data_IF_418319435440
#
_entry.id   IF_418319435440
#
_cell.length_a   1.000
_cell.length_b   1.000
_cell.length_c   1.000
_cell.angle_alpha   90.00
_cell.angle_beta   90.00
_cell.angle_gamma   90.00
#
_symmetry.space_group_name_H-M   'P 1'
#
loop_
_entity.id
_entity.type
_entity.pdbx_description
1 polymer ?
#
# COMPACT_ATOMS: atom_id res chain seq x y z
N UNK A 1 -24.46 -15.10 -41.99
CA UNK A 1 -23.28 -14.38 -42.73
C UNK A 1 -22.56 -12.72 -42.60
N UNK A 2 -23.90 -12.84 -41.51
CA UNK A 2 -23.76 -11.35 -41.06
C UNK A 2 -23.17 -11.66 -39.54
N UNK A 3 -22.78 -12.52 -38.34
CA UNK A 3 -21.98 -12.58 -37.53
C UNK A 3 -20.63 -12.65 -37.69
N UNK A 4 -19.94 -13.38 -38.81
CA UNK A 4 -18.71 -13.42 -38.98
C UNK A 4 -17.76 -11.93 -39.08
N UNK A 5 -18.85 -10.96 -40.07
CA UNK A 5 -18.69 -9.51 -40.39
C UNK A 5 -18.34 -8.56 -38.70
N UNK A 6 -19.34 -8.76 -37.79
CA UNK A 6 -19.44 -8.54 -36.79
C UNK A 6 -18.12 -8.61 -36.05
N UNK A 7 -17.69 -9.94 -35.64
CA UNK A 7 -16.54 -10.31 -35.14
C UNK A 7 -15.05 -9.90 -36.02
N UNK A 8 -15.01 -9.81 -37.59
CA UNK A 8 -13.47 -9.16 -38.23
C UNK A 8 -14.01 -7.53 -37.42
N UNK A 9 -15.04 -7.43 -37.62
CA UNK A 9 -14.91 -5.62 -37.16
C UNK A 9 -14.44 -5.19 -36.12
N UNK A 10 -14.85 -6.32 -34.59
CA UNK A 10 -14.53 -5.87 -33.47
C UNK A 10 -12.94 -6.10 -33.29
N UNK A 11 -12.29 -7.29 -33.75
CA UNK A 11 -10.95 -7.18 -33.39
C UNK A 11 -9.97 -6.75 -34.13
N UNK A 12 -10.92 -6.26 -35.78
CA UNK A 12 -10.06 -5.23 -36.02
C UNK A 12 -10.00 -3.85 -35.72
N UNK A 13 -11.21 -3.30 -34.53
CA UNK A 13 -11.05 -2.29 -33.48
C UNK A 13 -10.29 -2.19 -32.60
N UNK A 14 -10.40 -3.58 -32.12
CA UNK A 14 -9.37 -3.94 -30.95
C UNK A 14 -7.70 -3.87 -31.15
N UNK A 15 -7.62 -4.44 -32.37
CA UNK A 15 -5.92 -4.14 -33.03
C UNK A 15 -5.54 -2.48 -33.36
N UNK A 16 -6.74 -1.70 -33.86
CA UNK A 16 -6.09 -0.41 -34.13
C UNK A 16 -5.88 0.40 -32.73
N UNK A 17 -6.96 0.18 -31.82
CA UNK A 17 -6.13 0.52 -30.38
C UNK A 17 -4.67 0.66 -29.52
N UNK A 18 -4.07 -0.29 -30.12
CA UNK A 18 -2.92 -1.05 -29.64
C UNK A 18 -2.03 -0.21 -30.16
N UNK A 19 -2.02 0.12 -30.95
CA UNK A 19 -1.18 1.27 -32.22
C UNK A 19 -0.23 2.72 -31.70
N UNK A 20 -0.23 2.84 -30.46
CA UNK A 20 0.82 3.89 -29.40
C UNK A 20 1.99 3.12 -29.62
N UNK A 21 2.77 2.56 -30.86
CA UNK A 21 4.19 2.05 -30.78
C UNK A 21 5.11 3.60 -30.78
N UNK A 22 5.43 3.87 -29.56
CA UNK A 22 6.04 5.34 -29.01
C UNK A 22 7.59 4.41 -29.31
N UNK A 23 8.66 4.54 -30.20
CA UNK A 23 9.73 4.05 -30.62
C UNK A 23 10.28 4.27 -29.10
N UNK A 24 10.35 2.61 -28.94
CA UNK A 24 11.40 2.30 -27.39
C UNK A 24 12.68 2.76 -27.54
N UNK A 25 12.76 3.81 -26.75
CA UNK A 25 14.29 4.69 -26.78
C UNK A 25 14.80 3.11 -25.79
N UNK A 26 16.32 3.30 -26.33
CA UNK A 26 16.62 2.25 -24.72
C UNK A 26 17.09 2.78 -23.64
N UNK A 27 17.14 4.26 -23.56
CA UNK A 27 17.06 4.73 -22.20
C UNK A 27 16.38 3.76 -21.42
N UNK A 28 15.23 3.63 -22.03
CA UNK A 28 13.94 2.91 -20.80
C UNK A 28 14.43 1.10 -20.48
N UNK A 29 15.41 1.30 -21.06
CA UNK A 29 16.10 0.15 -20.60
C UNK A 29 17.54 0.04 -19.54
N UNK A 30 17.64 1.37 -19.37
CA UNK A 30 19.00 1.71 -18.44
C UNK A 30 18.21 0.89 -17.26
N UNK A 31 19.44 0.08 -17.00
CA UNK A 31 19.52 -0.62 -15.28
C UNK A 31 20.00 0.54 -14.25
N UNK A 32 20.61 1.46 -14.66
CA UNK A 32 21.82 2.69 -14.04
C UNK A 32 20.28 3.39 -13.18
N UNK A 33 19.45 4.25 -14.10
CA UNK A 33 19.07 4.91 -13.29
C UNK A 33 17.40 4.53 -13.41
N UNK A 34 16.53 4.57 -12.31
CA UNK A 34 15.40 4.37 -11.80
C UNK A 34 14.13 5.19 -12.42
N UNK A 35 13.12 4.61 -13.34
CA UNK A 35 11.98 5.48 -14.49
C UNK A 35 11.23 5.11 -13.95
N UNK A 36 10.07 6.66 -13.79
CA UNK A 36 8.73 5.51 -13.71
C UNK A 36 7.82 5.24 -14.60
N UNK A 37 7.50 4.07 -14.12
CA UNK A 37 6.99 3.16 -15.00
C UNK A 37 5.23 2.48 -14.90
N UNK A 38 5.21 3.20 -13.44
CA UNK A 38 3.09 3.06 -13.51
C UNK A 38 3.19 2.84 -11.77
N UNK A 39 1.70 3.01 -11.62
CA UNK A 39 1.01 3.34 -10.07
C UNK A 39 0.07 2.18 -10.44
N UNK A 40 0.42 1.44 -9.43
CA UNK A 40 -0.63 0.58 -8.84
C UNK A 40 -1.72 1.02 -7.58
N UNK A 41 -3.16 0.65 -7.46
CA UNK A 41 -3.65 1.10 -6.47
C UNK A 41 -3.93 -0.02 -5.46
N UNK A 42 -3.27 -0.20 -4.38
CA UNK A 42 -4.05 -1.25 -3.18
C UNK A 42 -5.40 -0.92 -2.22
N UNK A 43 -5.81 -2.36 -2.31
CA UNK A 43 -7.35 -2.22 -1.34
C UNK A 43 -7.10 -3.66 -0.89
N UNK A 44 -7.27 -3.76 0.40
CA UNK A 44 -7.08 -5.16 1.36
C UNK A 44 -7.79 -4.77 2.69
N UNK A 45 -7.45 -6.33 3.39
CA UNK A 45 -8.16 -6.39 4.71
C UNK A 45 -6.40 -6.78 5.75
N UNK A 46 -6.80 -6.00 6.95
CA UNK A 46 -5.82 -6.52 7.60
C UNK A 46 -6.50 -6.76 9.32
N UNK A 47 -6.08 -8.24 9.08
CA UNK A 47 -6.63 -9.57 10.17
C UNK A 47 -5.60 -9.11 10.91
N UNK A 48 -6.32 -8.50 11.83
CA UNK A 48 -5.09 -8.31 13.52
C UNK A 48 -5.75 -9.25 14.80
N UNK A 49 -5.30 -9.95 15.22
CA UNK A 49 -5.07 -10.07 16.52
C UNK A 49 -5.91 -9.64 17.75
N UNK A 50 -5.28 -7.91 17.61
CA UNK A 50 -4.95 -7.39 19.08
C UNK A 50 -5.78 -5.57 18.61
N UNK A 51 -6.37 -5.54 17.22
CA UNK A 51 -6.53 -4.43 17.04
C UNK A 51 -7.88 -5.11 16.04
N UNK A 52 -9.31 -4.31 16.03
CA UNK A 52 -10.24 -4.26 15.25
C UNK A 52 -9.90 -4.02 13.65
N UNK A 53 -10.24 -5.85 13.15
CA UNK A 53 -9.67 -5.61 11.50
C UNK A 53 -10.29 -4.98 10.54
N UNK A 54 -9.91 -4.07 10.20
CA UNK A 54 -9.68 -3.07 9.10
C UNK A 54 -9.20 -2.86 7.56
N UNK A 55 -10.43 -2.45 6.84
CA UNK A 55 -9.92 -2.02 5.66
C UNK A 55 -8.64 -1.52 5.39
N UNK A 56 -7.66 -1.42 4.55
CA UNK A 56 -6.45 -0.84 3.68
C UNK A 56 -6.68 -0.28 2.83
N UNK A 57 -5.88 0.92 2.13
CA UNK A 57 -5.95 1.40 1.00
C UNK A 57 -4.33 1.69 0.55
N UNK A 58 -4.05 1.75 -0.42
CA UNK A 58 -2.51 1.71 -0.82
C UNK A 58 -2.24 2.31 -1.78
N UNK A 59 -1.00 2.36 -2.01
CA UNK A 59 -0.50 2.93 -3.78
C UNK A 59 1.28 2.70 -4.25
N UNK A 60 1.00 2.23 -4.94
CA UNK A 60 2.40 1.87 -5.13
C UNK A 60 2.92 2.08 -6.78
N UNK A 61 4.29 2.62 -6.37
CA UNK A 61 4.82 3.04 -7.75
C UNK A 61 6.05 1.90 -7.85
N UNK A 62 5.83 1.80 -9.60
CA UNK A 62 6.29 1.13 -9.93
C UNK A 62 7.75 1.93 -10.62
N UNK A 63 9.16 1.51 -10.00
CA UNK A 63 10.28 2.54 -10.59
C UNK A 63 11.47 1.50 -11.25
N UNK A 64 10.73 0.68 -12.11
CA UNK A 64 11.81 -0.31 -12.62
C UNK A 64 12.84 -1.20 -11.79
N UNK A 65 14.35 -1.35 -12.25
CA UNK A 65 15.18 -2.24 -11.80
C UNK A 65 16.33 -1.11 -11.47
N UNK A 66 16.85 -1.27 -10.10
CA UNK A 66 18.26 -0.92 -9.78
C UNK A 66 19.18 -1.93 -10.17
N UNK A 67 19.75 -1.84 -10.61
CA UNK A 67 21.03 -2.54 -11.44
C UNK A 67 20.84 -3.93 -12.01
N UNK A 68 21.09 -5.09 -12.05
CA UNK A 68 21.02 -6.50 -12.19
C UNK A 68 20.20 -6.98 -11.06
N UNK A 69 18.93 -7.05 -11.87
CA UNK A 69 17.52 -7.93 -11.08
C UNK A 69 16.92 -7.12 -9.28
N UNK A 70 17.20 -5.99 -8.94
CA UNK A 70 16.23 -5.42 -7.73
C UNK A 70 15.19 -4.45 -8.71
N UNK A 71 14.18 -5.01 -8.61
CA UNK A 71 13.11 -4.14 -8.88
C UNK A 71 12.72 -3.06 -7.71
N UNK A 72 12.74 -2.03 -7.81
CA UNK A 72 12.69 -1.40 -7.10
C UNK A 72 11.32 -0.61 -7.04
N UNK A 73 10.23 -0.44 -6.19
CA UNK A 73 9.14 -0.59 -6.25
C UNK A 73 7.60 -0.11 -4.58
N UNK A 74 8.18 1.00 -4.50
CA UNK A 74 7.74 1.39 -3.17
C UNK A 74 6.68 1.65 -2.87
N UNK A 75 5.70 1.70 -1.70
CA UNK A 75 4.28 1.48 -1.14
C UNK A 75 4.09 2.51 -0.37
N UNK A 76 2.70 3.57 -0.19
CA UNK A 76 2.21 4.26 0.41
C UNK A 76 0.81 3.10 1.07
N UNK A 77 0.51 2.52 2.32
CA UNK A 77 -0.38 1.91 2.68
C UNK A 77 -0.71 2.89 3.78
N UNK A 78 -2.63 3.24 4.05
CA UNK A 78 -3.47 3.93 4.82
C UNK A 78 -4.07 2.87 5.43
N UNK A 79 -4.24 2.95 6.99
CA UNK A 79 -5.10 2.48 7.34
C UNK A 79 -5.80 2.84 9.04
N UNK A 80 -7.02 2.30 9.15
CA UNK A 80 -7.28 3.17 10.48
C UNK A 80 -8.35 1.84 11.59
N UNK A 81 -8.05 1.97 12.57
CA UNK A 81 -8.72 1.31 13.58
C UNK A 81 -8.78 2.35 14.65
N UNK A 82 -10.15 2.25 15.14
CA UNK A 82 -10.59 2.66 16.11
C UNK A 82 -10.35 2.18 17.53
N UNK A 83 -9.88 2.38 18.53
CA UNK A 83 -9.73 2.04 19.72
C UNK A 83 -11.04 1.91 20.73
N UNK A 84 -11.44 1.40 21.36
CA UNK A 84 -12.41 1.47 22.52
C UNK A 84 -12.00 2.12 23.92
N UNK A 85 -12.51 2.43 24.75
CA UNK A 85 -11.90 3.42 25.99
C UNK A 85 -11.50 2.10 27.46
N UNK A 86 -11.46 0.92 26.81
CA UNK A 86 -10.53 -0.54 27.51
C UNK A 86 -9.65 -0.80 27.09
N UNK A 87 -9.68 -0.43 26.16
CA UNK A 87 -8.16 -0.68 24.83
C UNK A 87 -7.33 0.17 25.03
N UNK A 88 -7.71 1.59 25.39
CA UNK A 88 -7.01 2.55 25.28
C UNK A 88 -6.19 2.37 26.86
N UNK A 89 -6.98 1.76 27.60
CA UNK A 89 -6.61 1.57 29.38
C UNK A 89 -5.37 0.68 29.75
N UNK A 90 -5.94 -0.36 28.65
CA UNK A 90 -4.53 -1.50 28.66
C UNK A 90 -3.72 -0.96 28.15
N UNK A 91 -3.80 -0.32 26.96
CA UNK A 91 -2.56 0.14 25.80
C UNK A 91 -1.56 0.87 27.16
N UNK A 92 -2.10 2.13 28.21
CA UNK A 92 -1.80 3.03 28.94
C UNK A 92 -0.87 1.69 29.90
N UNK A 93 -1.71 0.79 30.49
CA UNK A 93 -0.89 0.23 31.81
C UNK A 93 0.10 -0.21 31.27
N UNK A 94 0.43 -1.33 29.93
CA UNK A 94 1.24 -1.94 29.15
C UNK A 94 2.41 -0.82 29.11
N UNK A 95 2.51 0.37 28.66
CA UNK A 95 3.46 1.60 28.14
C UNK A 95 3.75 2.05 29.45
N UNK A 96 3.00 1.80 31.01
CA UNK A 96 3.61 2.29 32.12
C UNK A 96 4.08 0.87 32.48
N UNK A 97 3.96 -0.40 32.58
CA UNK A 97 4.66 -1.42 33.12
C UNK A 97 5.90 -1.62 32.17
N UNK A 98 6.08 -1.31 30.62
CA UNK A 98 7.34 -1.28 30.48
C UNK A 98 8.21 -0.25 30.35
N UNK A 99 8.01 0.65 30.77
CA UNK A 99 8.52 1.72 31.49
C UNK A 99 9.11 1.67 32.61
N UNK A 100 8.13 1.22 33.64
CA UNK A 100 8.80 0.66 35.25
C UNK A 100 9.32 -0.29 35.01
N UNK A 101 9.78 -1.16 34.07
CA UNK A 101 10.46 -2.81 33.89
C UNK A 101 11.71 -2.27 33.25
N UNK A 102 12.14 -0.84 32.50
CA UNK A 102 13.18 -0.55 31.82
C UNK A 102 13.35 0.52 32.76
N UNK A 103 13.27 0.99 33.08
CA UNK A 103 13.58 2.15 33.89
C UNK A 103 13.82 1.96 35.68
N UNK A 104 14.24 0.95 36.47
CA UNK A 104 14.50 0.66 37.85
C UNK A 104 13.05 0.24 38.37
N UNK A 105 12.35 0.33 38.20
CA UNK A 105 10.81 -0.16 38.42
C UNK A 105 9.34 1.00 38.87
N UNK A 106 10.35 2.11 38.17
CA UNK A 106 9.18 3.57 38.61
C UNK A 106 8.18 3.68 37.33
N UNK A 107 7.48 2.98 37.79
CA UNK A 107 5.79 3.70 36.94
C UNK A 107 5.51 4.42 36.79
N UNK A 108 5.80 5.24 35.55
CA UNK A 108 4.88 6.60 35.33
C UNK A 108 3.53 6.64 35.62
N UNK A 109 3.23 7.80 35.33
CA UNK A 109 1.64 8.24 34.80
C UNK A 109 1.52 8.46 33.55
N UNK A 110 1.04 7.71 33.16
CA UNK A 110 0.16 8.19 31.41
C UNK A 110 -1.22 8.11 30.80
N UNK A 111 -1.28 9.23 31.28
CA UNK A 111 -2.92 9.41 30.56
C UNK A 111 -2.71 9.82 29.14
N UNK A 112 -3.61 8.93 28.38
CA UNK A 112 -3.84 9.65 26.79
C UNK A 112 -4.90 10.15 26.53
N UNK A 113 -5.62 10.56 27.65
CA UNK A 113 -6.75 11.89 27.48
C UNK A 113 -8.27 11.16 26.55
N UNK A 114 -9.19 11.83 26.15
CA UNK A 114 -9.75 11.09 25.28
C UNK A 114 -9.72 11.13 23.64
N UNK A 115 -9.23 9.95 23.20
CA UNK A 115 -8.64 9.86 21.46
C UNK A 115 -10.34 9.83 20.47
N UNK A 116 -10.14 10.98 20.25
CA UNK A 116 -11.74 11.39 19.11
C UNK A 116 -11.03 11.25 18.39
N UNK A 117 -11.70 10.44 17.04
CA UNK A 117 -11.17 10.05 16.16
C UNK A 117 -12.42 10.57 15.10
N UNK A 118 -13.11 11.71 14.85
CA UNK A 118 -13.41 12.83 14.23
C UNK A 118 -12.67 12.86 12.77
#
# INVERSE_FOLDING_TARGET
MTVCRELVGAVVSLAVLGSSVCAQDTSAVSNEHLSFRGVALEYGYLWADRVINTTSYGVRFDLGYAGTGVRVVPSLMYWTSPMNQGEIVEFQDRVQDLVAEQNDGVRPTLDLGRIDYT
#
